data_IF_575649319323
#
_entry.id   IF_575649319323
#
_cell.length_a   1.000
_cell.length_b   1.000
_cell.length_c   1.000
_cell.angle_alpha   90.00
_cell.angle_beta   90.00
_cell.angle_gamma   90.00
#
_symmetry.space_group_name_H-M   'P 1'
#
loop_
_entity.id
_entity.type
_entity.pdbx_description
1 polymer ?
#
# COMPACT_ATOMS: atom_id res chain seq x y z
N UNK A 1 14.32 -0.10 -0.38
CA UNK A 1 13.74 -0.17 -2.29
C UNK A 1 13.57 1.52 -1.74
N UNK A 2 12.92 2.53 -3.33
CA UNK A 2 13.35 3.63 -3.55
C UNK A 2 12.07 4.53 -2.57
N UNK A 3 11.38 4.10 -1.92
CA UNK A 3 10.10 4.35 -0.94
C UNK A 3 11.00 4.64 0.22
N UNK A 4 12.32 3.89 0.90
CA UNK A 4 12.52 4.34 1.66
C UNK A 4 13.72 5.51 1.52
N UNK A 5 14.16 5.15 0.51
CA UNK A 5 15.45 6.91 -0.29
C UNK A 5 14.59 7.81 0.07
N UNK A 6 13.47 7.91 -0.52
CA UNK A 6 12.55 9.23 -0.67
C UNK A 6 12.41 9.22 0.71
N UNK A 7 12.16 8.69 1.36
CA UNK A 7 11.30 8.96 2.97
C UNK A 7 12.49 8.93 4.04
N UNK A 8 13.38 9.25 3.96
CA UNK A 8 15.28 9.45 4.48
C UNK A 8 15.61 10.19 3.71
N UNK A 9 15.61 10.68 2.29
CA UNK A 9 15.73 12.17 1.80
C UNK A 9 14.99 13.44 2.41
N UNK A 10 13.68 13.00 2.47
CA UNK A 10 12.66 13.98 3.17
C UNK A 10 12.95 14.44 4.49
N UNK A 11 13.09 13.17 5.23
CA UNK A 11 13.47 13.99 6.59
C UNK A 11 14.99 14.27 6.58
N UNK A 12 15.75 13.73 6.22
CA UNK A 12 16.73 14.48 6.31
C UNK A 12 16.79 16.13 5.64
N UNK A 13 16.76 16.39 4.33
CA UNK A 13 15.90 17.92 4.00
C UNK A 13 14.70 18.57 4.99
N UNK A 14 13.87 17.97 5.15
CA UNK A 14 12.66 19.05 6.05
C UNK A 14 12.72 17.93 7.40
N UNK A 15 13.50 18.52 8.54
CA UNK A 15 13.26 17.66 9.81
C UNK A 15 12.89 18.95 10.65
N UNK A 16 12.66 20.31 10.07
CA UNK A 16 11.59 20.92 10.73
C UNK A 16 10.60 21.69 9.50
N UNK A 17 9.94 22.31 9.93
CA UNK A 17 9.04 23.18 8.79
C UNK A 17 9.95 24.35 8.32
N UNK A 18 10.07 24.60 6.75
CA UNK A 18 10.39 25.56 6.37
C UNK A 18 10.15 26.67 6.45
N UNK A 19 10.66 27.92 7.51
CA UNK A 19 10.53 29.21 8.10
C UNK A 19 10.06 30.09 6.88
N UNK A 20 10.40 29.65 5.88
CA UNK A 20 10.33 30.96 4.57
C UNK A 20 8.93 30.70 3.63
N UNK A 21 8.82 29.49 4.40
CA UNK A 21 7.41 29.60 3.84
C UNK A 21 5.81 29.31 4.55
N UNK A 22 6.16 29.93 5.69
CA UNK A 22 5.73 30.50 7.07
C UNK A 22 4.58 31.81 6.74
N UNK A 23 5.41 32.81 5.33
CA UNK A 23 4.73 33.78 4.63
C UNK A 23 3.88 33.85 3.72
N UNK A 24 3.36 32.59 3.39
CA UNK A 24 2.39 31.84 2.39
C UNK A 24 1.76 30.89 2.77
N UNK A 25 2.09 30.12 3.88
CA UNK A 25 1.25 29.17 4.33
C UNK A 25 1.27 28.98 5.61
N UNK A 26 0.25 29.23 6.30
CA UNK A 26 -0.44 29.20 7.98
C UNK A 26 -0.32 27.65 8.54
N UNK A 27 0.38 26.96 8.10
CA UNK A 27 -0.02 25.03 8.22
C UNK A 27 -0.19 25.26 10.09
N UNK A 28 -1.10 23.45 10.02
CA UNK A 28 -1.21 23.50 11.36
C UNK A 28 0.15 23.18 11.83
N UNK A 29 0.92 22.88 13.14
CA UNK A 29 1.93 22.90 13.50
C UNK A 29 2.39 22.39 14.84
N UNK A 30 0.98 21.61 15.42
CA UNK A 30 0.93 21.30 16.71
C UNK A 30 1.48 20.38 17.01
N UNK A 31 2.32 19.15 15.93
CA UNK A 31 3.47 18.23 15.93
C UNK A 31 4.60 18.68 15.39
N UNK A 32 5.81 17.84 16.01
CA UNK A 32 6.92 17.99 14.92
C UNK A 32 6.52 18.26 13.22
N UNK A 33 7.03 18.71 12.75
CA UNK A 33 7.00 18.70 11.33
C UNK A 33 6.91 17.26 10.30
N UNK A 34 8.13 16.62 10.98
CA UNK A 34 8.63 14.91 10.69
C UNK A 34 7.26 14.01 10.85
N UNK A 35 7.05 14.06 12.13
CA UNK A 35 5.81 13.21 12.59
C UNK A 35 4.42 13.68 11.43
N UNK A 36 3.86 15.23 11.35
CA UNK A 36 3.32 15.70 10.43
C UNK A 36 3.29 14.66 9.07
N UNK A 37 4.24 15.04 8.28
CA UNK A 37 4.98 14.25 7.29
C UNK A 37 4.61 12.39 7.18
N UNK A 38 5.01 11.90 8.17
CA UNK A 38 5.21 10.67 8.23
C UNK A 38 3.14 10.29 8.18
N UNK A 39 2.65 11.27 8.93
CA UNK A 39 1.02 10.61 9.21
C UNK A 39 0.52 11.19 7.75
N UNK A 40 0.57 12.03 7.07
CA UNK A 40 0.15 12.49 5.90
C UNK A 40 0.93 11.15 4.94
N UNK A 41 1.92 10.88 5.12
CA UNK A 41 2.31 9.75 3.87
C UNK A 41 1.55 8.73 4.26
N UNK A 42 1.35 8.05 5.36
CA UNK A 42 0.39 6.89 5.25
C UNK A 42 -1.12 7.42 5.07
N UNK A 43 -1.93 8.39 5.51
CA UNK A 43 -2.76 8.90 5.02
C UNK A 43 -3.33 8.71 3.60
N UNK A 44 -2.38 9.59 3.27
CA UNK A 44 -2.56 9.79 1.56
C UNK A 44 -1.89 8.58 0.30
N UNK A 45 -0.80 7.69 1.39
CA UNK A 45 -0.69 6.82 1.01
C UNK A 45 -1.72 5.62 0.60
N UNK A 46 -2.67 5.21 1.71
CA UNK A 46 -3.65 4.81 1.67
C UNK A 46 -4.85 4.99 0.73
N UNK A 47 -4.65 6.14 0.77
CA UNK A 47 -5.87 7.15 -0.42
C UNK A 47 -5.99 6.90 -1.59
N UNK A 48 -4.39 6.67 -1.95
CA UNK A 48 -3.61 6.62 -3.22
C UNK A 48 -3.91 5.08 -3.54
N UNK A 49 -3.08 4.20 -2.70
CA UNK A 49 -3.45 2.77 -3.26
C UNK A 49 -5.13 2.53 -3.23
N UNK A 50 -6.29 2.41 -2.37
CA UNK A 50 -7.37 2.67 -3.06
C UNK A 50 -7.76 3.18 -4.18
N UNK A 51 -7.27 3.84 -4.62
CA UNK A 51 -7.68 5.08 -5.69
C UNK A 51 -6.86 4.25 -6.93
N UNK A 52 -5.76 4.11 -7.17
CA UNK A 52 -4.88 3.04 -7.77
C UNK A 52 -5.34 1.78 -8.44
N UNK A 53 -5.66 0.96 -6.89
CA UNK A 53 -6.22 0.11 -7.12
C UNK A 53 -7.38 -0.44 -7.66
N UNK A 54 -8.80 0.45 -7.48
CA UNK A 54 -9.46 0.57 -8.30
C UNK A 54 -9.38 1.41 -9.63
N UNK A 55 -8.89 2.16 -9.86
CA UNK A 55 -8.13 2.17 -11.47
C UNK A 55 -7.68 0.62 -11.84
N UNK A 56 -6.53 -0.09 -11.31
CA UNK A 56 -6.76 -1.34 -11.68
C UNK A 56 -7.29 -2.23 -12.21
N UNK A 57 -8.38 -2.46 -11.60
CA UNK A 57 -9.64 -3.26 -10.92
C UNK A 57 -10.25 -3.18 -13.20
N UNK A 58 -10.78 -1.87 -13.02
CA UNK A 58 -11.36 -1.00 -14.07
C UNK A 58 -10.65 -1.28 -15.18
N UNK A 59 -9.35 -1.00 -15.31
CA UNK A 59 -8.34 -1.37 -16.58
C UNK A 59 -8.16 -2.37 -17.03
N UNK A 60 -8.38 -3.76 -15.99
CA UNK A 60 -8.61 -5.35 -16.51
C UNK A 60 -9.63 -5.73 -16.42
N UNK A 61 -10.64 -4.83 -16.19
CA UNK A 61 -12.40 -5.28 -16.64
C UNK A 61 -12.95 -6.30 -15.14
N UNK A 62 -12.16 -6.37 -14.69
CA UNK A 62 -12.81 -7.16 -13.29
C UNK A 62 -13.55 -6.76 -12.12
N UNK A 63 -14.63 -7.55 -12.06
CA UNK A 63 -16.12 -7.29 -11.03
C UNK A 63 -15.69 -7.32 -10.17
N UNK A 64 -15.66 -6.20 -9.40
CA UNK A 64 -15.20 -6.57 -7.94
C UNK A 64 -16.12 -7.41 -7.33
N UNK A 65 -17.43 -7.50 -7.26
CA UNK A 65 -18.74 -7.63 -6.69
C UNK A 65 -18.62 -9.12 -7.19
N UNK A 66 -18.41 -9.49 -8.11
CA UNK A 66 -18.33 -10.98 -8.39
C UNK A 66 -17.01 -12.22 -7.81
N UNK A 67 -15.90 -11.05 -7.74
CA UNK A 67 -14.90 -12.08 -7.07
C UNK A 67 -15.42 -11.76 -6.00
N UNK A 68 -15.48 -10.70 -5.12
CA UNK A 68 -15.85 -10.71 -3.45
C UNK A 68 -16.65 -11.76 -2.95
N UNK A 69 -18.21 -12.09 -3.85
CA UNK A 69 -18.94 -12.98 -3.80
C UNK A 69 -18.56 -14.34 -3.75
N UNK A 70 -16.81 -14.93 -3.97
CA UNK A 70 -16.34 -16.41 -4.05
C UNK A 70 -15.88 -16.49 -3.06
N UNK A 71 -15.42 -15.17 -2.34
CA UNK A 71 -14.76 -15.58 -0.82
C UNK A 71 -16.12 -15.73 0.33
N UNK A 72 -16.26 -16.82 1.25
CA UNK A 72 -16.62 -16.95 2.03
C UNK A 72 -16.36 -16.17 3.50
N UNK A 73 -17.53 -15.39 3.75
CA UNK A 73 -17.04 -14.65 4.74
C UNK A 73 -17.45 -15.14 6.26
N UNK A 74 -16.51 -15.39 7.22
CA UNK A 74 -17.15 -15.97 8.13
C UNK A 74 -17.99 -15.34 8.94
N UNK A 75 -19.47 -15.86 9.75
CA UNK A 75 -19.87 -14.91 10.41
C UNK A 75 -19.33 -14.40 11.71
N UNK A 76 -18.91 -14.61 12.23
CA UNK A 76 -17.92 -14.10 13.05
C UNK A 76 -17.25 -12.78 12.56
N UNK A 77 -16.56 -12.56 11.80
CA UNK A 77 -16.79 -10.69 11.43
C UNK A 77 -18.08 -9.93 11.00
N UNK A 78 -19.12 -10.97 11.17
CA UNK A 78 -20.10 -10.00 11.09
C UNK A 78 -20.79 -10.00 12.25
N UNK A 79 -20.58 -10.89 13.59
CA UNK A 79 -21.20 -10.81 14.70
C UNK A 79 -20.67 -10.26 15.45
N UNK A 80 -19.06 -10.12 15.97
CA UNK A 80 -18.61 -9.38 16.53
C UNK A 80 -18.13 -8.10 16.75
N UNK A 81 -18.48 -7.55 15.53
CA UNK A 81 -18.70 -6.06 14.89
C UNK A 81 -19.91 -5.54 15.93
N UNK A 82 -21.32 -6.36 15.62
CA UNK A 82 -22.65 -6.02 16.10
C UNK A 82 -22.49 -6.46 17.71
N UNK A 83 -21.83 -7.18 18.45
CA UNK A 83 -22.15 -7.83 19.94
C UNK A 83 -20.99 -5.79 20.11
N UNK A 84 -20.00 -5.42 19.77
CA UNK A 84 -19.47 -4.53 19.82
C UNK A 84 -19.84 -3.32 19.92
N UNK A 85 -20.84 -2.78 18.86
CA UNK A 85 -21.76 -1.95 18.41
C UNK A 85 -22.88 -2.12 20.08
N UNK A 86 -23.44 -3.10 20.32
CA UNK A 86 -24.57 -3.65 21.74
C UNK A 86 -23.67 -3.18 22.56
N UNK A 87 -22.21 -3.35 22.94
CA UNK A 87 -21.83 -3.11 24.06
C UNK A 87 -21.78 -1.46 24.50
N UNK A 88 -21.72 -0.37 23.24
CA UNK A 88 -21.37 0.78 23.12
C UNK A 88 -22.47 1.39 23.98
N UNK A 89 -23.46 0.46 23.64
CA UNK A 89 -24.84 1.58 24.08
C UNK A 89 -24.92 1.46 25.98
N UNK A 90 -24.42 0.22 26.39
CA UNK A 90 -24.07 0.02 27.73
C UNK A 90 -23.23 1.26 28.51
N UNK A 91 -22.54 1.58 27.64
CA UNK A 91 -21.13 2.58 28.17
C UNK A 91 -21.41 3.49 28.38
N UNK A 92 -21.36 4.26 29.45
CA UNK A 92 -21.39 5.62 29.75
C UNK A 92 -20.27 6.27 29.26
N UNK A 93 -18.96 5.99 29.51
CA UNK A 93 -17.85 6.72 29.42
C UNK A 93 -17.63 6.84 27.92
N UNK A 94 -17.36 8.04 27.49
CA UNK A 94 -17.06 8.80 26.06
C UNK A 94 -15.24 7.77 25.84
N UNK A 95 -14.84 8.26 26.09
CA UNK A 95 -13.42 7.44 25.78
C UNK A 95 -13.44 5.90 25.22
N UNK A 96 -14.08 4.89 26.47
CA UNK A 96 -14.31 3.50 26.45
C UNK A 96 -15.27 3.30 24.92
N UNK A 97 -16.66 4.06 24.57
CA UNK A 97 -17.02 4.17 24.07
C UNK A 97 -16.71 4.49 22.53
N UNK A 98 -16.15 5.30 22.51
CA UNK A 98 -14.98 5.61 21.11
C UNK A 98 -13.88 4.68 20.66
N UNK A 99 -13.23 3.93 21.82
CA UNK A 99 -12.25 3.03 21.81
C UNK A 99 -13.49 1.69 20.87
N UNK A 100 -14.41 0.78 21.22
CA UNK A 100 -15.16 0.08 21.21
C UNK A 100 -15.50 0.12 19.48
N UNK A 101 -16.27 1.33 18.96
CA UNK A 101 -16.74 1.78 18.19
C UNK A 101 -15.36 1.46 16.95
N UNK A 102 -14.24 2.04 17.63
CA UNK A 102 -12.76 1.89 16.53
C UNK A 102 -12.92 0.37 16.07
N UNK A 103 -12.64 -0.53 17.03
CA UNK A 103 -12.23 -1.50 17.15
C UNK A 103 -13.93 -2.19 16.56
N UNK A 104 -15.06 -2.19 16.48
CA UNK A 104 -16.63 -2.27 15.63
C UNK A 104 -15.73 -2.07 14.49
N UNK A 105 -15.78 -0.62 13.56
CA UNK A 105 -15.52 -0.88 12.36
C UNK A 105 -14.25 -1.26 12.04
N UNK A 106 -12.83 -1.35 12.69
CA UNK A 106 -11.94 -1.93 12.02
C UNK A 106 -12.12 -3.58 11.76
N UNK A 107 -13.21 -3.95 13.12
CA UNK A 107 -13.15 -5.85 12.15
C UNK A 107 -14.45 -5.67 11.10
N UNK A 108 -15.41 -5.19 10.64
CA UNK A 108 -16.20 -4.93 10.02
C UNK A 108 -15.31 -4.51 8.57
N UNK A 109 -14.51 -3.67 8.52
CA UNK A 109 -13.92 -3.03 7.23
C UNK A 109 -12.85 -3.56 6.93
N UNK A 110 -11.97 -4.03 7.98
CA UNK A 110 -10.98 -4.83 7.47
C UNK A 110 -10.49 -6.44 6.80
N UNK A 111 -11.53 -7.04 6.93
CA UNK A 111 -11.34 -7.87 5.65
C UNK A 111 -12.31 -7.45 4.45
N UNK A 112 -12.96 -6.86 4.31
CA UNK A 112 -13.26 -6.10 3.59
C UNK A 112 -12.09 -5.32 2.57
N UNK A 113 -11.21 -4.71 3.44
CA UNK A 113 -10.21 -4.18 2.45
C UNK A 113 -9.19 -5.10 2.08
N UNK A 114 -9.03 -6.06 3.02
CA UNK A 114 -8.05 -7.70 2.80
C UNK A 114 -8.38 -7.87 1.80
N UNK A 115 -9.79 -8.52 1.45
CA UNK A 115 -10.17 -9.18 -0.05
C UNK A 115 -10.27 -7.72 -1.25
N UNK A 116 -10.06 -6.55 -0.83
CA UNK A 116 -10.17 -5.72 -2.03
C UNK A 116 -8.40 -6.22 -2.14
N UNK A 117 -7.40 -5.73 -1.76
CA UNK A 117 -6.11 -6.25 -1.78
C UNK A 117 -5.40 -7.36 -2.08
N UNK A 118 -6.23 -8.38 -1.94
CA UNK A 118 -5.92 -9.49 -2.38
C UNK A 118 -6.31 -10.10 -3.90
N UNK A 119 -7.62 -9.56 -4.71
CA UNK A 119 -8.07 -9.14 -5.37
C UNK A 119 -7.51 -8.63 -6.28
N UNK A 120 -6.76 -7.31 -6.09
CA UNK A 120 -6.42 -6.44 -6.97
C UNK A 120 -4.81 -7.37 -7.35
N UNK A 121 -4.12 -8.09 -6.16
CA UNK A 121 -3.19 -8.44 -6.57
C UNK A 121 -2.93 -9.74 -7.50
N UNK A 122 -4.11 -10.70 -7.44
CA UNK A 122 -4.25 -11.90 -7.77
C UNK A 122 -4.53 -11.74 -8.92
N UNK A 123 -5.65 -11.16 -9.75
CA UNK A 123 -6.33 -10.45 -10.92
C UNK A 123 -5.31 -9.25 -11.84
N UNK A 124 -4.40 -8.20 -10.86
CA UNK A 124 -4.20 -7.13 -11.99
C UNK A 124 -2.68 -6.69 -11.52
N UNK A 125 -2.16 -7.76 -10.32
CA UNK A 125 -0.37 -7.02 -10.18
C UNK A 125 0.87 -8.03 -11.47
N UNK A 126 -0.18 -9.21 -11.97
CA UNK A 126 0.81 -10.49 -12.39
C UNK A 126 0.72 -10.03 -13.86
N UNK A 127 2.12 -9.98 -14.79
CA UNK A 127 1.90 -9.59 -16.03
C UNK A 127 3.16 -10.42 -16.36
N UNK A 128 2.71 -11.33 -17.71
CA UNK A 128 3.38 -11.94 -18.57
C UNK A 128 4.37 -11.03 -19.27
N UNK A 129 5.71 -10.59 -19.19
CA UNK A 129 6.42 -10.05 -20.23
C UNK A 129 7.53 -10.73 -20.71
N UNK A 130 8.11 -10.00 -21.47
CA UNK A 130 9.53 -10.70 -22.25
C UNK A 130 10.72 -10.51 -21.27
N UNK A 131 11.51 -11.29 -21.57
CA UNK A 131 12.52 -11.34 -20.54
C UNK A 131 13.51 -9.93 -20.80
N UNK A 132 13.68 -9.46 -21.79
CA UNK A 132 14.60 -8.42 -22.73
C UNK A 132 13.56 -7.15 -22.02
N UNK A 133 12.17 -7.04 -21.30
CA UNK A 133 11.81 -6.06 -20.96
C UNK A 133 11.81 -5.87 -19.03
N UNK A 134 12.45 -7.07 -18.47
CA UNK A 134 12.87 -7.23 -16.81
C UNK A 134 13.74 -5.98 -16.75
N UNK A 135 13.43 -5.22 -15.53
CA UNK A 135 14.59 -4.90 -14.99
C UNK A 135 15.03 -4.92 -13.69
N UNK A 136 16.15 -5.06 -13.46
CA UNK A 136 17.19 -5.26 -12.05
C UNK A 136 16.07 -4.96 -11.10
N UNK A 137 15.75 -5.98 -10.02
CA UNK A 137 14.87 -5.30 -9.14
C UNK A 137 13.10 -6.01 -9.06
N UNK A 138 12.81 -6.22 -10.30
CA UNK A 138 11.38 -7.20 -10.28
C UNK A 138 11.20 -8.07 -10.30
N UNK A 139 10.03 -8.63 -9.57
CA UNK A 139 9.67 -9.63 -9.02
C UNK A 139 9.13 -10.97 -9.64
N UNK A 140 10.04 -11.67 -9.75
CA UNK A 140 9.86 -12.63 -10.81
C UNK A 140 8.76 -13.74 -9.29
N UNK A 141 7.58 -14.43 -10.08
CA UNK A 141 6.17 -15.24 -9.05
C UNK A 141 7.04 -16.34 -9.03
N UNK A 142 7.95 -17.29 -10.00
CA UNK A 142 8.06 -18.21 -9.67
C UNK A 142 9.59 -18.60 -9.56
N UNK A 143 10.10 -19.79 -9.35
CA UNK A 143 11.62 -20.20 -9.35
C UNK A 143 11.94 -20.80 -10.49
N UNK A 144 13.17 -20.55 -11.13
CA UNK A 144 13.69 -20.68 -12.19
C UNK A 144 14.32 -21.85 -12.48
N UNK A 145 13.86 -22.96 -13.03
CA UNK A 145 15.47 -23.66 -12.80
C UNK A 145 16.01 -24.05 -14.75
N UNK A 146 16.96 -24.74 -14.52
CA UNK A 146 18.07 -24.63 -15.68
C UNK A 146 19.00 -26.05 -15.47
N UNK A 147 18.90 -27.18 -16.06
CA UNK A 147 19.36 -28.00 -16.35
C UNK A 147 19.62 -28.79 -14.51
N UNK A 148 18.12 -28.62 -14.01
CA UNK A 148 18.85 -28.95 -12.51
C UNK A 148 18.45 -28.11 -11.45
N UNK A 149 19.56 -26.85 -11.89
CA UNK A 149 20.00 -25.45 -11.10
C UNK A 149 19.23 -24.81 -11.17
N UNK A 150 18.55 -24.39 -9.65
CA UNK A 150 18.05 -23.14 -9.28
C UNK A 150 19.11 -22.02 -10.07
N UNK A 151 18.41 -21.06 -10.90
CA UNK A 151 18.95 -20.03 -11.51
C UNK A 151 17.80 -19.07 -10.91
N UNK A 152 17.10 -18.56 -10.20
CA UNK A 152 16.13 -17.44 -9.57
C UNK A 152 15.49 -18.16 -8.53
N UNK A 153 15.37 -17.39 -7.45
CA UNK A 153 14.28 -18.18 -6.37
C UNK A 153 12.95 -16.87 -6.06
N UNK A 154 12.09 -17.64 -6.34
CA UNK A 154 10.67 -16.15 -5.94
C UNK A 154 10.70 -15.38 -4.78
N UNK A 155 11.71 -16.07 -3.94
CA UNK A 155 11.51 -15.50 -2.37
C UNK A 155 12.76 -14.35 -2.63
N UNK A 156 13.24 -14.38 -3.41
CA UNK A 156 14.71 -13.38 -3.53
C UNK A 156 13.80 -11.84 -3.81
N UNK A 157 14.57 -10.81 -3.40
CA UNK A 157 13.98 -9.10 -3.21
C UNK A 157 13.93 -8.26 -3.95
N UNK A 158 13.88 -9.21 -5.43
CA UNK A 158 14.07 -9.33 -6.81
C UNK A 158 15.04 -9.76 -7.69
N UNK A 159 14.95 -10.05 -9.15
CA UNK A 159 16.10 -10.29 -9.98
C UNK A 159 17.28 -9.25 -9.81
N UNK A 160 18.68 -10.03 -10.68
CA UNK A 160 19.69 -9.36 -10.36
C UNK A 160 20.01 -9.25 -12.11
N UNK A 161 20.77 -8.45 -12.57
CA UNK A 161 21.21 -8.10 -13.73
C UNK A 161 22.14 -9.30 -14.37
N UNK A 162 22.58 -9.94 -13.26
CA UNK A 162 22.97 -11.16 -13.35
C UNK A 162 22.60 -12.29 -13.78
N UNK A 163 21.18 -12.25 -12.94
CA UNK A 163 20.17 -13.76 -13.39
C UNK A 163 19.72 -13.02 -14.99
N UNK A 164 19.56 -12.12 -15.21
CA UNK A 164 18.74 -11.24 -16.33
C UNK A 164 19.15 -11.64 -17.21
N UNK A 165 20.97 -11.76 -17.90
CA UNK A 165 21.46 -12.42 -18.34
C UNK A 165 21.82 -13.86 -18.65
N UNK A 166 21.36 -14.67 -17.17
CA UNK A 166 21.53 -15.92 -17.57
C UNK A 166 20.17 -16.42 -18.34
N UNK A 167 19.08 -15.83 -17.92
CA UNK A 167 17.69 -16.12 -18.35
C UNK A 167 17.70 -16.28 -19.83
N UNK A 168 18.34 -14.59 -20.23
CA UNK A 168 18.70 -14.47 -21.91
C UNK A 168 19.43 -15.54 -22.67
N UNK A 169 20.46 -15.77 -22.01
CA UNK A 169 21.20 -17.12 -22.40
C UNK A 169 20.21 -18.64 -23.07
N UNK A 170 19.31 -18.93 -22.05
CA UNK A 170 19.40 -20.03 -21.45
C UNK A 170 17.92 -19.93 -22.55
N UNK A 171 17.88 -18.37 -23.21
CA UNK A 171 16.73 -18.15 -24.24
C UNK A 171 14.55 -18.69 -23.54
N UNK A 172 14.86 -18.23 -22.57
CA UNK A 172 13.73 -17.75 -21.71
C UNK A 172 13.05 -16.35 -22.54
N UNK A 173 12.03 -16.62 -23.10
CA UNK A 173 11.32 -16.01 -24.11
C UNK A 173 10.18 -14.89 -22.70
N UNK A 174 9.98 -15.45 -22.11
CA UNK A 174 8.56 -14.95 -21.18
C UNK A 174 8.82 -15.53 -19.70
N UNK A 175 8.90 -14.14 -18.56
CA UNK A 175 8.28 -14.51 -17.43
C UNK A 175 7.69 -14.10 -16.40
N UNK A 176 6.80 -14.27 -15.82
CA UNK A 176 5.79 -13.38 -15.29
C UNK A 176 5.75 -12.93 -13.84
N UNK A 177 5.88 -11.42 -13.88
CA UNK A 177 6.58 -10.70 -12.94
C UNK A 177 5.37 -10.23 -11.81
N UNK A 178 5.51 -9.54 -10.68
CA UNK A 178 4.33 -8.90 -10.10
C UNK A 178 5.03 -7.67 -10.01
N UNK A 179 3.80 -6.56 -10.81
CA UNK A 179 4.26 -5.16 -11.18
C UNK A 179 3.51 -4.66 -9.44
N UNK A 180 4.70 -3.49 -9.28
CA UNK A 180 4.38 -3.14 -8.03
C UNK A 180 3.17 -1.42 -7.71
N UNK A 181 3.20 -1.28 -7.27
CA UNK A 181 1.92 0.18 -7.27
C UNK A 181 3.15 1.49 -6.58
N UNK A 182 2.40 2.58 -7.80
CA UNK A 182 4.05 2.70 -7.67
C UNK A 182 3.74 4.25 -6.64
N UNK A 183 4.32 4.15 -5.65
CA UNK A 183 4.47 4.87 -4.37
C UNK A 183 4.58 6.12 -4.08
N UNK A 184 5.54 7.11 -4.98
CA UNK A 184 6.15 8.01 -5.16
C UNK A 184 5.11 8.95 -5.36
N UNK A 185 4.34 8.90 -6.14
CA UNK A 185 2.64 10.35 -6.34
C UNK A 185 2.10 10.62 -4.53
N UNK A 186 2.24 9.42 -4.37
CA UNK A 186 1.18 10.01 -2.80
C UNK A 186 2.78 10.24 -1.78
N UNK A 187 3.97 10.32 -1.66
CA UNK A 187 4.96 11.37 -1.34
C UNK A 187 4.84 12.65 -1.53
N UNK A 188 4.71 12.86 -2.99
CA UNK A 188 4.76 14.37 -3.17
C UNK A 188 3.70 15.12 -3.06
N UNK A 189 2.33 14.16 -3.10
CA UNK A 189 0.75 14.58 -2.33
C UNK A 189 0.74 15.02 -0.85
N UNK A 190 1.64 14.17 0.13
CA UNK A 190 2.19 14.10 1.50
C UNK A 190 2.74 15.27 1.59
N UNK A 191 3.54 15.53 1.13
CA UNK A 191 4.42 16.24 1.56
C UNK A 191 3.75 17.69 0.55
N UNK A 192 3.13 18.06 -0.39
CA UNK A 192 2.42 19.12 -0.36
C UNK A 192 1.67 19.59 0.45
N UNK A 193 0.68 18.92 1.19
CA UNK A 193 -0.85 19.08 2.29
C UNK A 193 0.40 19.10 3.69
N UNK A 194 1.47 18.70 3.69
CA UNK A 194 2.09 18.69 4.96
C UNK A 194 2.42 20.51 4.88
N UNK A 195 2.99 20.66 3.72
CA UNK A 195 3.55 22.10 3.70
C UNK A 195 2.37 23.38 3.83
N UNK A 196 1.31 22.90 3.47
CA UNK A 196 0.39 24.39 2.98
C UNK A 196 -0.60 24.05 4.30
N UNK A 197 -0.75 22.77 4.81
CA UNK A 197 -2.05 22.80 6.08
C UNK A 197 -1.44 22.28 6.81
N UNK A 198 -0.28 21.46 7.08
CA UNK A 198 0.45 21.05 8.47
C UNK A 198 -0.54 19.84 8.47
N UNK A 199 -0.48 19.18 10.26
CA UNK A 199 -1.57 18.56 10.81
C UNK A 199 -2.54 18.35 9.90
N UNK A 200 -3.26 17.80 9.47
CA UNK A 200 -4.82 17.69 9.21
C UNK A 200 -6.22 16.98 10.01
N UNK A 201 -5.50 16.40 11.43
CA UNK A 201 -6.03 16.26 12.28
C UNK A 201 -5.45 16.68 13.38
N UNK A 202 -6.58 17.93 13.64
CA UNK A 202 -7.00 18.98 14.67
C UNK A 202 -6.68 17.96 16.56
N UNK A 203 -5.83 17.92 17.07
CA UNK A 203 -5.96 17.00 18.19
C UNK A 203 -5.89 18.01 19.27
#
# INVERSE_FOLDING_TARGET
GGDVKILAGLGALFPLYPESLLNYFNPNLDLPFILILVINIILFGSLYSLVYGGYLLMKNEVNLVNEIKKYKINKFYILMPLLFLFITFLIQDIILRLLLLSFATLILIGPILLMYVKIIESKCMFKKILINKVTEGDWITENIYYKGKLIYNKNSPGITDHEINLLEKIKIKYVIIKERIPFVPSFLLAFLVSIIFGNLFRI
#
